data_IF_029299053331
#
_entry.id   IF_029299053331
#
_cell.length_a   1.000
_cell.length_b   1.000
_cell.length_c   1.000
_cell.angle_alpha   90.00
_cell.angle_beta   90.00
_cell.angle_gamma   90.00
#
_symmetry.space_group_name_H-M   'P 1'
#
loop_
_entity.id
_entity.type
_entity.pdbx_description
1 polymer ?
#
# COMPACT_ATOMS: atom_id res chain seq x y z
N UNK A 1 -20.37 2.22 -48.57
CA UNK A 1 -20.99 1.47 -48.64
C UNK A 1 -20.93 0.18 -47.21
N UNK A 2 -20.80 0.74 -46.37
CA UNK A 2 -22.14 -0.13 -45.33
C UNK A 2 -21.67 -1.78 -45.24
N UNK A 3 -21.36 -2.42 -43.63
CA UNK A 3 -22.10 -2.25 -42.14
C UNK A 3 -21.51 -2.13 -41.19
N UNK A 4 -21.55 -1.18 -39.78
CA UNK A 4 -21.20 -1.76 -38.35
C UNK A 4 -22.72 -2.01 -38.08
N UNK A 5 -21.83 -2.76 -37.01
CA UNK A 5 -23.72 -3.08 -35.82
C UNK A 5 -23.55 -2.66 -34.69
N UNK A 6 -24.57 -1.50 -34.70
CA UNK A 6 -24.96 -1.06 -33.28
C UNK A 6 -25.75 -1.81 -32.22
N UNK A 7 -25.95 -1.55 -31.20
CA UNK A 7 -26.75 -2.82 -30.27
C UNK A 7 -28.29 -2.36 -30.13
N UNK A 8 -29.17 -2.89 -29.42
CA UNK A 8 -30.33 -2.72 -29.44
C UNK A 8 -30.54 -1.89 -28.44
N UNK A 9 -31.80 -0.92 -28.40
CA UNK A 9 -32.91 0.02 -28.08
C UNK A 9 -34.01 -0.65 -27.31
N UNK A 10 -34.60 -0.87 -26.76
CA UNK A 10 -36.30 -1.14 -26.59
C UNK A 10 -36.81 -0.17 -25.64
N UNK A 11 -37.55 0.60 -25.62
CA UNK A 11 -38.56 1.55 -25.22
C UNK A 11 -40.03 1.23 -26.06
N UNK A 12 -40.96 0.52 -24.91
CA UNK A 12 -42.04 0.39 -25.24
C UNK A 12 -43.05 1.17 -23.96
N UNK A 13 -43.48 2.30 -23.28
CA UNK A 13 -45.27 3.16 -22.99
C UNK A 13 -45.44 2.33 -21.60
N UNK A 14 -45.68 3.62 -21.05
CA UNK A 14 -47.19 4.16 -20.65
C UNK A 14 -47.95 3.41 -20.26
N UNK A 15 -48.57 4.07 -19.16
CA UNK A 15 -49.55 4.25 -18.41
C UNK A 15 -49.94 4.29 -17.07
N UNK A 16 -50.87 5.68 -16.70
CA UNK A 16 -51.22 6.41 -15.80
C UNK A 16 -52.95 6.29 -15.96
N UNK A 17 -53.62 6.56 -14.88
CA UNK A 17 -53.70 7.84 -14.07
C UNK A 17 -54.17 7.67 -12.77
N UNK A 18 -54.05 8.99 -12.41
CA UNK A 18 -54.83 10.06 -10.97
C UNK A 18 -55.39 9.42 -9.84
N UNK A 19 -55.29 10.75 -8.90
CA UNK A 19 -55.80 10.40 -7.79
C UNK A 19 -55.53 11.17 -6.90
N UNK A 20 -56.24 12.50 -6.61
CA UNK A 20 -55.85 14.11 -5.90
C UNK A 20 -56.42 13.97 -4.61
N UNK A 21 -55.70 14.55 -3.78
CA UNK A 21 -56.11 15.44 -3.26
C UNK A 21 -54.99 15.88 -1.95
N UNK A 22 -54.15 17.14 -1.61
CA UNK A 22 -54.71 18.06 -0.87
C UNK A 22 -55.40 19.23 -0.14
N UNK A 23 -55.86 20.20 0.81
CA UNK A 23 -54.75 20.69 1.80
C UNK A 23 -55.05 21.57 2.96
N UNK A 24 -54.08 22.04 3.47
CA UNK A 24 -55.21 23.39 4.45
C UNK A 24 -55.29 22.68 5.94
N UNK A 25 -54.25 23.17 6.81
CA UNK A 25 -53.78 24.81 6.99
C UNK A 25 -54.06 24.94 8.82
N UNK A 26 -52.64 25.75 9.28
CA UNK A 26 -52.31 26.57 10.24
C UNK A 26 -52.83 26.60 12.08
N UNK A 27 -51.96 26.96 12.39
CA UNK A 27 -51.92 27.63 14.25
C UNK A 27 -53.00 28.60 14.57
N UNK A 28 -53.55 29.31 15.68
CA UNK A 28 -52.73 29.38 16.85
C UNK A 28 -52.97 28.94 18.28
N UNK A 29 -52.08 29.26 19.11
CA UNK A 29 -51.21 29.95 20.09
C UNK A 29 -52.57 29.45 21.82
N UNK A 30 -51.99 29.76 22.54
CA UNK A 30 -50.93 30.53 23.60
C UNK A 30 -50.80 30.23 25.33
N UNK A 31 -50.04 30.54 25.72
CA UNK A 31 -49.72 30.66 27.00
C UNK A 31 -49.54 30.05 28.48
N UNK A 32 -48.34 29.52 28.80
CA UNK A 32 -48.12 29.29 30.35
C UNK A 32 -47.05 29.02 30.65
N UNK A 33 -46.26 29.59 31.04
CA UNK A 33 -44.79 29.86 31.67
C UNK A 33 -44.53 28.58 33.01
N UNK A 34 -42.64 28.56 33.06
CA UNK A 34 -42.13 28.32 33.98
C UNK A 34 -40.96 27.98 34.10
N UNK A 35 -39.67 28.94 34.91
CA UNK A 35 -38.78 29.22 34.92
C UNK A 35 -37.41 28.00 34.76
N UNK A 36 -36.44 28.83 34.02
CA UNK A 36 -35.24 28.08 33.54
C UNK A 36 -34.41 27.26 34.06
N UNK A 37 -34.06 25.64 33.70
CA UNK A 37 -33.02 24.85 34.44
C UNK A 37 -32.30 24.64 33.37
N UNK A 38 -30.54 25.77 33.56
CA UNK A 38 -29.39 25.70 32.99
C UNK A 38 -29.07 23.85 32.73
N UNK A 39 -28.62 23.84 32.06
CA UNK A 39 -27.77 21.82 32.61
C UNK A 39 -25.89 22.24 32.46
N UNK A 40 -25.92 21.42 33.02
CA UNK A 40 -24.42 22.00 33.61
C UNK A 40 -23.29 21.78 32.90
N UNK A 41 -22.52 22.60 32.63
CA UNK A 41 -21.09 22.81 31.93
C UNK A 41 -19.88 21.56 32.41
N UNK A 42 -19.76 20.17 31.22
CA UNK A 42 -18.95 19.30 31.76
C UNK A 42 -17.67 19.70 31.27
N UNK A 43 -16.92 19.83 32.32
CA UNK A 43 -15.26 20.34 32.08
C UNK A 43 -14.43 19.13 31.82
N UNK A 44 -13.78 19.24 31.16
CA UNK A 44 -12.62 17.69 30.93
C UNK A 44 -11.74 17.52 32.14
N UNK A 45 -11.62 17.15 33.02
CA UNK A 45 -10.70 16.09 34.00
C UNK A 45 -10.29 15.25 33.53
N UNK A 46 -8.60 15.51 33.55
CA UNK A 46 -7.78 14.76 33.04
C UNK A 46 -7.82 12.74 33.19
N UNK A 47 -7.83 12.21 32.08
CA UNK A 47 -7.38 10.40 32.04
C UNK A 47 -6.39 10.60 33.18
N UNK A 48 -6.22 9.62 33.97
CA UNK A 48 -5.33 8.81 34.77
C UNK A 48 -4.71 8.12 34.26
N UNK A 49 -3.41 7.97 34.13
CA UNK A 49 -2.49 7.14 33.53
C UNK A 49 -1.95 6.34 34.67
N UNK A 50 -2.68 5.18 34.63
CA UNK A 50 -1.94 3.87 35.26
C UNK A 50 -2.69 2.32 35.10
N UNK A 51 -2.20 1.75 33.63
CA UNK A 51 -2.31 0.49 33.64
C UNK A 51 -1.00 0.18 33.10
N UNK A 52 0.06 0.40 34.04
CA UNK A 52 1.34 -0.60 33.47
C UNK A 52 1.86 -0.20 34.79
N UNK A 53 1.47 -1.11 36.13
CA UNK A 53 2.28 -1.40 37.45
C UNK A 53 3.87 -2.47 37.24
N UNK A 54 4.66 -1.31 37.43
CA UNK A 54 5.93 -1.95 37.79
C UNK A 54 6.14 -2.71 38.78
N UNK A 55 6.43 -4.28 38.66
CA UNK A 55 7.47 -5.47 39.22
C UNK A 55 8.03 -5.88 38.85
N UNK A 56 9.49 -6.40 39.47
CA UNK A 56 10.43 -6.82 38.89
C UNK A 56 10.94 -8.12 38.59
N UNK A 57 12.24 -8.42 37.91
CA UNK A 57 13.22 -9.24 37.79
C UNK A 57 12.97 -10.62 37.91
N UNK A 58 13.07 -11.23 36.06
CA UNK A 58 13.44 -12.88 36.39
C UNK A 58 14.06 -12.99 35.06
N UNK A 59 14.94 -13.27 34.96
CA UNK A 59 15.68 -14.40 33.65
C UNK A 59 15.65 -13.75 32.53
N UNK A 60 16.70 -12.76 31.88
CA UNK A 60 16.75 -12.78 30.82
C UNK A 60 17.66 -13.94 30.32
N UNK A 61 17.17 -14.54 29.29
CA UNK A 61 17.76 -15.90 28.54
C UNK A 61 18.38 -15.44 28.24
N UNK A 62 20.26 -15.77 27.73
CA UNK A 62 21.48 -15.20 27.28
C UNK A 62 21.13 -15.32 25.48
N UNK A 63 21.07 -13.90 25.11
CA UNK A 63 21.40 -13.97 23.54
C UNK A 63 22.74 -14.91 22.86
N UNK A 64 22.68 -16.34 22.72
CA UNK A 64 23.77 -17.13 22.08
C UNK A 64 24.36 -16.18 20.91
N UNK A 65 26.03 -16.50 21.40
CA UNK A 65 27.13 -15.93 20.41
C UNK A 65 26.32 -15.59 18.74
N UNK A 66 25.75 -16.86 18.51
CA UNK A 66 25.29 -16.84 17.21
C UNK A 66 24.32 -15.66 16.34
N UNK A 67 23.63 -15.70 17.41
CA UNK A 67 22.96 -14.23 17.24
C UNK A 67 23.39 -12.99 17.46
N UNK A 68 24.24 -12.59 18.22
CA UNK A 68 24.74 -11.25 18.51
C UNK A 68 25.97 -11.10 16.78
N UNK A 69 26.73 -12.24 16.27
CA UNK A 69 27.34 -12.55 14.96
C UNK A 69 26.43 -11.82 14.11
N UNK A 70 24.98 -12.06 13.96
CA UNK A 70 24.50 -12.04 13.02
C UNK A 70 23.26 -10.14 13.17
N UNK A 71 23.64 -10.06 13.85
CA UNK A 71 23.60 -8.28 14.46
C UNK A 71 24.29 -7.34 14.27
N UNK A 72 25.81 -7.73 14.49
CA UNK A 72 27.30 -7.49 14.03
C UNK A 72 27.57 -7.25 12.95
N UNK A 73 26.96 -8.42 12.07
CA UNK A 73 27.56 -8.33 10.55
C UNK A 73 26.58 -7.02 9.78
N UNK A 74 25.39 -6.63 10.01
CA UNK A 74 24.53 -6.10 9.67
C UNK A 74 25.19 -4.35 10.12
N UNK A 75 26.26 -4.22 11.50
CA UNK A 75 26.70 -3.00 10.85
C UNK A 75 28.45 -2.90 10.77
N UNK A 76 27.56 -2.68 9.13
CA UNK A 76 28.66 -1.96 8.82
C UNK A 76 28.55 -0.43 9.28
N UNK A 77 29.80 -0.11 9.65
CA UNK A 77 29.46 1.40 10.42
C UNK A 77 29.04 2.10 9.72
N UNK A 78 27.90 3.16 9.85
CA UNK A 78 27.17 4.24 9.11
C UNK A 78 28.18 5.59 8.82
N UNK A 79 29.83 5.16 8.38
CA UNK A 79 30.66 6.45 8.02
C UNK A 79 29.53 7.52 7.11
N UNK A 80 28.86 7.73 7.24
CA UNK A 80 27.67 9.12 6.58
C UNK A 80 28.41 10.12 5.77
N UNK A 81 30.10 9.61 5.00
CA UNK A 81 30.20 10.06 3.83
C UNK A 81 29.12 10.71 2.88
N UNK A 82 29.39 11.74 2.50
CA UNK A 82 28.68 12.18 1.33
C UNK A 82 29.09 11.43 -0.18
N UNK A 83 29.98 10.83 0.06
CA UNK A 83 30.21 9.90 -1.37
C UNK A 83 29.97 8.43 -0.93
N UNK A 84 29.61 8.08 -0.01
CA UNK A 84 29.15 6.71 0.42
C UNK A 84 27.85 6.68 0.27
N UNK A 85 26.97 8.20 0.41
CA UNK A 85 25.68 7.77 0.40
C UNK A 85 25.42 8.36 -0.97
N UNK A 86 26.19 8.58 -1.98
CA UNK A 86 25.73 8.82 -3.47
C UNK A 86 26.04 7.01 -4.00
N UNK A 87 27.11 6.80 -3.76
CA UNK A 87 27.04 4.96 -3.85
C UNK A 87 25.93 4.38 -3.59
N UNK A 88 24.81 4.35 -2.59
CA UNK A 88 24.49 3.35 -1.89
C UNK A 88 23.16 3.82 -2.69
N UNK A 89 22.88 5.02 -3.10
CA UNK A 89 21.54 5.67 -3.54
C UNK A 89 21.58 5.25 -4.80
N UNK A 90 23.41 5.27 -5.66
CA UNK A 90 23.14 4.94 -7.09
C UNK A 90 22.70 3.07 -7.12
N UNK A 91 23.56 2.73 -6.31
CA UNK A 91 23.32 0.56 -6.12
C UNK A 91 21.87 0.58 -6.05
N UNK A 92 21.39 1.28 -5.04
CA UNK A 92 19.73 1.35 -4.87
C UNK A 92 19.14 1.79 -6.10
N UNK A 93 18.87 2.55 -6.65
CA UNK A 93 18.44 2.60 -7.92
C UNK A 93 18.75 1.79 -8.78
N UNK A 94 20.37 1.47 -9.10
CA UNK A 94 19.96 0.41 -10.05
C UNK A 94 19.82 -1.17 -9.85
N UNK A 95 19.26 -1.32 -8.58
CA UNK A 95 18.58 -2.46 -8.07
C UNK A 95 17.43 -2.33 -8.21
N UNK A 96 16.30 -1.32 -8.35
CA UNK A 96 15.27 -1.13 -8.42
C UNK A 96 14.86 -1.33 -9.66
N UNK A 97 15.62 -0.29 -10.78
CA UNK A 97 15.78 -0.80 -11.95
C UNK A 97 15.73 -1.77 -12.70
N UNK A 98 16.67 -3.06 -11.81
CA UNK A 98 16.80 -4.39 -12.43
C UNK A 98 15.49 -5.08 -12.19
N UNK A 99 14.91 -5.19 -10.69
CA UNK A 99 14.04 -4.98 -10.62
C UNK A 99 12.29 -5.04 -11.10
N UNK A 100 12.77 -3.48 -11.75
CA UNK A 100 11.28 -2.76 -12.49
C UNK A 100 11.56 -3.60 -14.09
N UNK A 101 12.41 -4.10 -14.52
CA UNK A 101 13.21 -4.55 -15.67
C UNK A 101 12.96 -6.08 -15.73
N UNK A 102 13.31 -6.53 -15.25
CA UNK A 102 12.91 -8.20 -14.67
C UNK A 102 11.51 -8.46 -14.12
N UNK A 103 10.38 -7.46 -13.90
CA UNK A 103 9.23 -7.83 -13.57
C UNK A 103 9.09 -7.57 -15.00
N UNK A 104 9.04 -6.43 -15.67
CA UNK A 104 8.27 -6.04 -17.00
C UNK A 104 8.47 -7.40 -18.14
N UNK A 105 9.76 -7.87 -18.07
CA UNK A 105 10.20 -8.81 -19.05
C UNK A 105 9.84 -9.98 -18.72
N UNK A 106 9.28 -10.42 -17.50
CA UNK A 106 8.39 -11.47 -17.16
C UNK A 106 6.76 -11.27 -17.38
N UNK A 107 6.42 -10.04 -16.96
CA UNK A 107 5.15 -9.85 -17.35
C UNK A 107 4.76 -10.15 -19.14
N UNK A 108 5.71 -9.53 -19.90
CA UNK A 108 5.79 -9.26 -21.32
C UNK A 108 5.73 -11.11 -21.58
N UNK A 109 6.59 -11.94 -20.89
CA UNK A 109 6.42 -13.33 -21.55
C UNK A 109 5.74 -13.95 -20.97
N UNK A 110 4.68 -13.78 -20.36
CA UNK A 110 3.30 -14.49 -19.82
C UNK A 110 2.10 -13.79 -20.26
N UNK A 111 2.02 -12.48 -20.58
CA UNK A 111 1.25 -11.84 -21.52
C UNK A 111 1.27 -10.71 -22.82
N UNK A 112 1.46 -11.76 -23.84
CA UNK A 112 1.40 -11.24 -24.83
C UNK A 112 -0.42 -10.42 -24.85
N UNK A 113 0.10 -8.75 -24.69
CA UNK A 113 -1.48 -7.90 -25.29
C UNK A 113 -1.95 -7.27 -24.28
N UNK A 114 -1.47 -7.54 -22.80
CA UNK A 114 -1.87 -7.09 -21.83
C UNK A 114 -0.73 -6.32 -20.56
N UNK A 115 -0.71 -5.59 -21.63
CA UNK A 115 0.54 -4.48 -20.94
C UNK A 115 -0.31 -3.27 -20.26
N UNK A 116 -1.02 -3.68 -19.07
CA UNK A 116 -1.94 -2.76 -18.59
C UNK A 116 -1.92 -3.06 -16.98
N UNK A 117 -0.52 -2.48 -16.33
CA UNK A 117 -0.80 -1.78 -14.78
C UNK A 117 -1.19 -1.17 -14.36
N UNK A 118 -1.71 -1.01 -13.01
CA UNK A 118 -2.58 0.07 -12.78
C UNK A 118 -1.71 1.13 -11.89
N UNK A 119 -1.94 2.44 -12.10
CA UNK A 119 -0.80 3.49 -11.98
C UNK A 119 -1.01 3.49 -10.30
N UNK A 120 0.18 3.86 -9.80
CA UNK A 120 -0.14 4.30 -8.30
C UNK A 120 -0.73 5.41 -8.24
N UNK A 121 -1.67 5.89 -6.59
CA UNK A 121 -2.09 7.68 -7.11
C UNK A 121 -1.02 8.57 -6.83
N UNK A 122 0.49 7.76 -6.21
CA UNK A 122 1.27 8.63 -6.42
C UNK A 122 1.85 8.88 -7.72
N UNK A 123 1.98 8.19 -8.31
CA UNK A 123 2.05 8.44 -10.14
C UNK A 123 1.27 9.75 -10.55
N UNK A 124 0.32 9.43 -10.45
CA UNK A 124 -1.01 10.62 -10.52
C UNK A 124 -0.24 12.09 -10.49
N UNK A 125 -0.09 11.81 -9.03
CA UNK A 125 0.14 13.32 -8.03
C UNK A 125 1.22 13.85 -8.69
N UNK A 126 2.34 13.04 -8.95
CA UNK A 126 3.63 13.45 -9.60
C UNK A 126 2.98 14.47 -10.74
N UNK A 127 2.50 13.71 -11.80
CA UNK A 127 2.37 13.70 -12.94
C UNK A 127 1.56 15.14 -12.72
N UNK A 128 0.69 15.77 -12.31
CA UNK A 128 -0.09 17.00 -11.93
C UNK A 128 1.01 17.92 -11.75
N UNK A 129 1.75 17.45 -10.58
CA UNK A 129 2.96 18.64 -9.76
C UNK A 129 4.01 18.82 -11.13
N UNK A 130 4.02 18.03 -11.98
CA UNK A 130 5.05 18.10 -12.84
C UNK A 130 4.60 19.17 -14.08
N UNK A 131 3.08 19.39 -14.03
CA UNK A 131 2.27 19.85 -15.56
C UNK A 131 2.05 19.15 -16.25
N UNK A 132 2.15 17.65 -16.43
CA UNK A 132 1.97 16.80 -18.00
C UNK A 132 0.22 16.45 -17.19
N UNK A 133 -0.86 17.00 -16.41
CA UNK A 133 -2.30 16.58 -16.12
C UNK A 133 -2.61 17.72 -15.04
N UNK A 134 -3.93 18.55 -15.71
CA UNK A 134 -4.64 19.49 -15.03
C UNK A 134 -5.59 18.74 -13.58
N UNK A 135 -5.41 17.88 -13.28
CA UNK A 135 -6.43 16.43 -11.99
C UNK A 135 -5.66 14.99 -12.23
N UNK A 136 -5.66 14.60 -10.95
CA UNK A 136 -5.53 13.23 -10.70
C UNK A 136 -6.44 12.25 -11.28
N UNK A 137 -7.81 12.85 -11.25
CA UNK A 137 -8.90 12.25 -11.50
C UNK A 137 -9.30 12.15 -13.29
N UNK A 138 -8.56 13.03 -13.60
CA UNK A 138 -8.52 13.15 -15.78
C UNK A 138 -7.52 12.21 -16.06
N UNK A 139 -6.35 11.41 -15.77
CA UNK A 139 -5.36 11.00 -16.05
C UNK A 139 -5.46 9.66 -16.10
N UNK A 140 -6.10 9.02 -17.32
CA UNK A 140 -6.05 7.76 -17.74
C UNK A 140 -5.56 6.42 -17.11
N UNK A 141 -5.92 5.09 -16.47
CA UNK A 141 -5.25 4.40 -15.76
C UNK A 141 -3.84 3.74 -16.90
N UNK A 142 -4.14 3.82 -18.07
CA UNK A 142 -3.07 3.65 -19.04
C UNK A 142 -2.27 4.99 -19.16
N UNK A 143 -2.30 5.76 -19.33
CA UNK A 143 -1.41 7.08 -19.49
C UNK A 143 -0.08 7.51 -18.21
N UNK A 144 -0.81 7.25 -16.91
CA UNK A 144 0.13 7.06 -15.79
C UNK A 144 1.23 6.68 -15.49
N UNK A 145 1.46 5.25 -16.18
CA UNK A 145 2.34 4.48 -16.27
C UNK A 145 3.39 4.30 -17.71
N UNK A 146 2.69 4.75 -18.51
CA UNK A 146 3.77 3.95 -19.64
C UNK A 146 3.96 5.70 -20.57
N UNK A 147 3.24 6.45 -20.71
CA UNK A 147 3.43 7.99 -21.18
C UNK A 147 3.87 8.79 -20.24
N UNK A 148 4.24 7.88 -18.75
CA UNK A 148 5.08 8.92 -17.58
C UNK A 148 6.71 9.24 -17.48
N UNK A 149 6.81 10.39 -18.34
CA UNK A 149 8.15 10.61 -18.52
C UNK A 149 9.27 10.96 -17.03
N UNK A 150 8.56 10.68 -16.00
CA UNK A 150 9.44 10.82 -14.57
C UNK A 150 10.50 10.37 -14.79
N UNK A 151 11.90 11.31 -15.00
CA UNK A 151 13.03 10.93 -14.67
C UNK A 151 13.31 10.29 -13.47
N UNK A 152 13.54 8.98 -13.71
CA UNK A 152 14.59 7.80 -12.31
C UNK A 152 16.15 8.76 -12.03
N UNK A 153 15.55 8.28 -10.47
CA UNK A 153 17.29 8.82 -9.92
C UNK A 153 18.32 8.29 -10.81
N UNK A 154 18.42 7.03 -11.22
CA UNK A 154 19.39 6.05 -12.13
C UNK A 154 19.59 6.42 -13.90
N UNK A 155 18.81 7.13 -13.90
CA UNK A 155 18.56 8.18 -15.33
C UNK A 155 19.98 9.34 -15.59
N UNK A 156 20.39 9.96 -13.97
CA UNK A 156 21.13 11.05 -13.82
C UNK A 156 22.67 10.40 -13.50
N UNK A 157 23.74 11.73 -14.05
CA UNK A 157 25.31 11.38 -13.56
C UNK A 157 25.29 11.51 -12.67
N UNK A 158 26.68 10.93 -11.71
CA UNK A 158 27.10 10.48 -10.57
C UNK A 158 26.91 12.00 -9.70
N UNK A 159 27.13 13.23 -10.31
CA UNK A 159 26.75 14.47 -10.06
C UNK A 159 25.56 15.46 -10.01
N UNK A 160 24.88 14.74 -10.52
CA UNK A 160 23.35 14.99 -10.63
C UNK A 160 22.67 14.16 -9.67
N UNK A 161 23.04 12.93 -9.60
CA UNK A 161 22.02 12.00 -7.97
C UNK A 161 23.03 12.58 -7.03
N UNK A 162 24.00 13.44 -6.82
CA UNK A 162 24.65 13.84 -5.55
C UNK A 162 23.89 15.17 -5.30
N UNK A 163 23.80 16.21 -6.14
CA UNK A 163 22.86 17.08 -6.62
C UNK A 163 21.19 17.07 -5.71
N UNK A 164 20.65 15.90 -6.26
CA UNK A 164 19.44 15.74 -5.80
C UNK A 164 19.46 15.12 -4.07
N UNK A 165 20.53 14.24 -3.99
CA UNK A 165 20.26 13.87 -2.70
C UNK A 165 20.54 14.99 -1.60
N UNK A 166 21.29 16.02 -1.88
CA UNK A 166 21.65 17.37 -1.14
C UNK A 166 20.36 18.14 -1.52
N UNK A 167 19.51 18.90 -2.41
CA UNK A 167 18.92 19.20 -2.62
C UNK A 167 17.32 19.09 -2.38
N UNK A 168 17.06 18.20 -3.11
CA UNK A 168 15.20 17.71 -3.30
C UNK A 168 14.66 17.27 -1.65
N UNK A 169 13.10 17.09 -1.73
CA UNK A 169 12.53 16.52 -0.57
C UNK A 169 12.37 15.35 -1.26
N UNK A 170 12.96 14.49 -0.39
CA UNK A 170 13.09 13.30 -0.33
C UNK A 170 12.38 12.05 1.30
N UNK A 171 11.24 11.92 -0.18
CA UNK A 171 10.04 11.44 1.06
C UNK A 171 9.99 9.52 1.02
N UNK A 172 9.61 9.21 2.13
CA UNK A 172 9.19 7.82 2.11
C UNK A 172 7.57 7.53 2.65
N UNK A 173 7.16 6.56 1.88
CA UNK A 173 5.61 6.25 2.62
C UNK A 173 6.10 5.11 3.28
N UNK A 174 5.25 4.61 4.54
CA UNK A 174 5.50 3.55 4.97
C UNK A 174 4.50 2.92 5.79
N UNK A 175 4.38 1.53 5.81
CA UNK A 175 2.73 1.10 6.45
C UNK A 175 3.09 0.04 7.49
N UNK A 176 2.66 0.10 8.29
CA UNK A 176 2.73 -1.13 9.47
C UNK A 176 3.02 -2.46 8.87
N UNK A 177 4.14 -3.60 9.40
CA UNK A 177 4.49 -4.29 8.32
C UNK A 177 3.62 -5.64 8.15
N UNK A 178 2.82 -5.87 8.89
CA UNK A 178 1.82 -6.78 9.07
C UNK A 178 0.97 -6.86 7.88
N UNK A 179 0.44 -5.31 8.38
CA UNK A 179 -0.99 -4.99 7.21
C UNK A 179 0.08 -4.62 5.88
N UNK A 180 0.80 -4.46 5.62
CA UNK A 180 1.55 -4.52 4.32
C UNK A 180 1.55 -5.59 3.84
N UNK A 181 1.60 -6.85 4.57
CA UNK A 181 1.28 -8.22 4.21
C UNK A 181 0.06 -8.72 3.44
N UNK A 182 -0.74 -8.36 4.51
CA UNK A 182 -1.89 -8.91 4.43
C UNK A 182 -2.51 -7.85 2.95
N UNK A 183 -2.12 -6.32 3.12
CA UNK A 183 -2.23 -5.69 1.74
C UNK A 183 -1.80 -6.35 0.26
N UNK A 184 -0.98 -7.11 0.15
CA UNK A 184 0.09 -7.50 -0.46
C UNK A 184 -1.04 -8.93 -0.65
N UNK A 185 -1.06 -9.59 0.01
CA UNK A 185 -2.27 -11.15 -0.05
C UNK A 185 -3.39 -10.83 -0.70
N UNK A 186 -4.43 -9.76 0.09
CA UNK A 186 -5.45 -9.67 -0.67
C UNK A 186 -5.13 -8.83 -2.04
N UNK A 187 -4.33 -7.96 -2.46
CA UNK A 187 -4.16 -7.18 -3.77
C UNK A 187 -3.96 -8.31 -4.71
N UNK A 188 -3.27 -9.45 -4.36
CA UNK A 188 -2.54 -10.18 -5.57
C UNK A 188 -3.08 -11.87 -5.61
N UNK A 189 -3.46 -12.44 -4.49
CA UNK A 189 -4.10 -13.43 -4.44
C UNK A 189 -5.73 -13.69 -4.55
N UNK A 190 -6.53 -12.76 -4.01
CA UNK A 190 -8.06 -13.08 -3.42
C UNK A 190 -8.46 -12.83 -5.08
N UNK A 191 -8.02 -11.98 -5.65
CA UNK A 191 -8.73 -11.73 -6.82
C UNK A 191 -8.01 -12.23 -8.56
N UNK A 192 -8.60 -12.79 -9.74
CA UNK A 192 -8.02 -13.22 -10.44
C UNK A 192 -6.88 -12.01 -10.78
N UNK A 193 -5.88 -12.43 -11.17
CA UNK A 193 -4.64 -11.90 -10.96
C UNK A 193 -4.07 -12.53 -12.30
N UNK A 194 -3.49 -12.25 -13.23
CA UNK A 194 -3.22 -12.97 -14.57
C UNK A 194 -1.38 -12.98 -14.77
N UNK A 195 -0.70 -12.32 -13.23
CA UNK A 195 1.04 -12.15 -13.54
C UNK A 195 1.12 -13.03 -11.81
N UNK A 196 0.60 -12.70 -11.00
CA UNK A 196 0.72 -13.09 -9.81
C UNK A 196 0.45 -14.29 -9.64
N UNK A 197 -0.71 -15.38 -9.95
CA UNK A 197 -0.99 -16.96 -10.15
C UNK A 197 -0.32 -17.28 -10.70
N UNK A 198 -0.07 -17.10 -11.94
CA UNK A 198 0.75 -17.61 -13.31
C UNK A 198 1.85 -17.93 -12.23
N UNK A 199 2.52 -16.98 -11.57
CA UNK A 199 4.53 -16.88 -11.49
C UNK A 199 4.42 -17.27 -10.21
N UNK A 200 4.19 -16.87 -9.30
CA UNK A 200 3.80 -17.00 -7.43
C UNK A 200 3.10 -18.07 -7.32
N UNK A 201 1.94 -18.00 -7.96
CA UNK A 201 0.59 -18.73 -7.08
C UNK A 201 0.60 -20.33 -7.76
N UNK A 202 1.06 -20.43 -8.75
CA UNK A 202 1.73 -22.06 -9.15
C UNK A 202 2.43 -22.51 -8.25
N UNK A 203 3.58 -22.01 -8.07
CA UNK A 203 4.89 -22.17 -6.72
C UNK A 203 4.55 -22.06 -5.96
N UNK A 204 3.71 -21.58 -5.05
CA UNK A 204 3.57 -21.73 -3.52
C UNK A 204 2.42 -22.96 -3.41
N UNK A 205 1.54 -22.75 -4.34
CA UNK A 205 0.66 -23.98 -4.27
C UNK A 205 1.52 -25.42 -4.33
N UNK A 206 2.12 -25.25 -5.21
CA UNK A 206 3.04 -27.00 -5.81
C UNK A 206 3.71 -27.01 -4.40
N UNK A 207 3.97 -26.14 -3.74
CA UNK A 207 5.31 -26.38 -2.53
C UNK A 207 4.68 -27.08 -1.22
N UNK A 208 3.83 -26.02 -1.10
CA UNK A 208 2.98 -25.84 0.47
C UNK A 208 1.57 -26.78 0.35
N UNK A 209 0.80 -26.85 -0.58
CA UNK A 209 -0.07 -27.57 -0.59
C UNK A 209 0.23 -29.46 -0.81
N UNK A 210 -0.55 -29.85 0.17
CA UNK A 210 -0.24 -31.51 0.20
C UNK A 210 -0.96 -31.82 -0.96
N UNK A 211 -2.46 -31.90 -1.01
CA UNK A 211 -3.31 -32.62 -2.06
C UNK A 211 -4.07 -31.56 -3.43
N UNK A 212 -2.68 -30.94 -3.39
CA UNK A 212 -3.25 -29.36 -5.07
C UNK A 212 -3.57 -30.11 -5.82
N UNK A 213 -5.37 -29.87 -6.38
CA UNK A 213 -5.88 -29.94 -7.53
C UNK A 213 -5.55 -29.79 -8.57
N UNK A 214 -5.25 -30.60 -9.61
CA UNK A 214 -4.86 -30.04 -11.17
C UNK A 214 -4.98 -28.76 -11.46
N UNK A 215 -6.71 -28.28 -11.28
CA UNK A 215 -6.60 -27.06 -11.50
C UNK A 215 -5.93 -25.69 -10.92
N UNK A 216 -5.74 -26.14 -9.50
CA UNK A 216 -4.98 -25.28 -8.78
C UNK A 216 -3.46 -25.07 -8.87
N UNK A 217 -2.72 -26.62 -9.46
CA UNK A 217 -1.11 -26.22 -9.98
C UNK A 217 -1.11 -25.44 -11.26
N UNK A 218 -2.22 -25.72 -12.29
CA UNK A 218 -2.57 -25.19 -13.47
C UNK A 218 -2.90 -23.78 -13.36
N UNK A 219 -3.83 -23.27 -13.02
CA UNK A 219 -4.50 -21.99 -12.41
C UNK A 219 -3.12 -20.84 -11.69
N UNK A 220 -2.80 -21.33 -10.70
CA UNK A 220 -2.01 -20.90 -9.33
C UNK A 220 -2.85 -19.62 -8.43
N UNK A 221 -4.61 -20.21 -8.42
CA UNK A 221 -5.50 -19.60 -7.87
C UNK A 221 -5.82 -19.78 -6.51
N UNK A 222 -6.55 -19.60 -5.89
CA UNK A 222 -6.79 -19.82 -4.41
C UNK A 222 -5.41 -20.15 -3.62
N UNK A 223 -4.19 -19.54 -3.55
CA UNK A 223 -3.12 -19.63 -3.02
C UNK A 223 -4.24 -19.13 -1.18
N UNK A 224 -3.68 -19.62 -0.23
CA UNK A 224 -4.21 -19.59 1.06
C UNK A 224 -3.28 -18.28 1.73
N UNK A 225 -3.66 -17.84 2.97
CA UNK A 225 -2.89 -16.55 3.67
C UNK A 225 -1.57 -17.73 4.34
N UNK A 226 -2.41 -18.71 4.34
CA UNK A 226 -1.21 -19.41 5.64
C UNK A 226 -0.16 -20.14 4.49
N UNK A 227 -0.61 -20.32 2.98
CA UNK A 227 1.07 -20.79 2.31
C UNK A 227 1.67 -19.61 1.76
N UNK A 228 0.66 -18.39 1.77
CA UNK A 228 1.79 -17.04 1.49
C UNK A 228 2.90 -16.44 2.58
N UNK A 229 2.19 -16.70 4.01
CA UNK A 229 3.06 -17.02 4.95
C UNK A 229 4.28 -18.22 5.24
N UNK A 230 3.88 -19.49 5.16
CA UNK A 230 4.97 -20.41 4.68
C UNK A 230 5.84 -20.20 3.67
N UNK A 231 5.48 -19.86 2.72
CA UNK A 231 6.38 -18.72 1.21
C UNK A 231 7.35 -18.03 2.04
N UNK A 232 7.11 -17.06 2.49
CA UNK A 232 7.58 -15.70 3.26
C UNK A 232 8.95 -16.51 4.26
N UNK A 233 8.63 -17.24 5.14
CA UNK A 233 9.42 -18.02 6.14
C UNK A 233 10.50 -19.09 5.05
N UNK A 234 9.88 -19.39 4.50
CA UNK A 234 10.91 -20.52 3.46
C UNK A 234 12.38 -19.27 2.86
N UNK A 235 13.20 -20.04 3.12
CA UNK A 235 14.95 -19.53 3.02
C UNK A 235 15.01 -20.06 1.62
N UNK A 236 14.11 -21.11 0.83
CA UNK A 236 14.57 -21.69 -0.16
C UNK A 236 13.39 -21.85 -1.14
N UNK A 237 12.48 -20.64 -0.49
CA UNK A 237 11.53 -19.98 -1.48
C UNK A 237 11.53 -20.26 -2.94
N UNK A 238 11.09 -20.46 -3.88
CA UNK A 238 10.63 -21.40 -5.39
C UNK A 238 10.91 -19.81 -6.36
N UNK A 239 10.57 -18.67 -6.23
CA UNK A 239 10.67 -17.43 -6.69
C UNK A 239 11.16 -16.40 -6.20
N UNK A 240 10.96 -16.34 -4.87
CA UNK A 240 11.82 -15.43 -4.98
C UNK A 240 10.71 -14.03 -4.10
N UNK A 241 11.42 -12.84 -2.88
CA UNK A 241 10.84 -11.57 -2.73
C UNK A 241 10.12 -10.50 -4.19
N UNK A 242 8.63 -10.51 -3.69
CA UNK A 242 8.23 -9.09 -4.46
C UNK A 242 7.86 -8.09 -3.85
N UNK A 243 8.90 -6.79 -4.36
CA UNK A 243 8.58 -5.24 -3.71
C UNK A 243 7.49 -5.06 -2.86
N UNK A 244 5.94 -5.78 -2.82
CA UNK A 244 5.21 -5.77 -2.19
C UNK A 244 5.17 -5.90 -0.89
N UNK A 245 6.03 -7.37 -0.91
CA UNK A 245 6.43 -7.86 0.79
C UNK A 245 8.29 -7.93 0.86
N UNK A 246 8.70 -7.38 0.16
CA UNK A 246 10.18 -7.11 0.65
C UNK A 246 10.21 -5.97 1.27
N UNK A 247 10.94 -5.98 2.65
CA UNK A 247 11.57 -4.65 3.51
C UNK A 247 11.61 -3.33 2.94
N UNK A 248 10.93 -2.51 3.63
CA UNK A 248 11.34 -0.86 3.53
C UNK A 248 12.96 -0.77 3.59
N UNK A 249 13.59 -1.22 4.56
CA UNK A 249 15.09 -1.04 4.59
C UNK A 249 15.64 -1.62 3.14
N UNK A 250 15.51 -2.78 2.49
CA UNK A 250 15.95 -2.90 1.21
C UNK A 250 15.46 -2.32 -0.04
N UNK A 251 14.36 -2.18 0.32
CA UNK A 251 13.81 -0.72 -0.94
C UNK A 251 14.14 0.50 -1.23
N UNK A 252 14.43 0.75 0.24
CA UNK A 252 14.74 2.38 -0.17
C UNK A 252 15.61 2.98 1.03
N UNK A 253 16.44 1.66 1.71
CA UNK A 253 17.32 2.60 2.75
C UNK A 253 17.64 3.26 3.58
N UNK A 254 16.65 3.30 4.79
CA UNK A 254 16.41 4.78 5.56
C UNK A 254 17.49 4.86 6.06
N UNK A 255 18.32 4.05 6.89
CA UNK A 255 19.63 3.64 7.25
C UNK A 255 20.95 4.79 6.88
N UNK A 256 20.81 4.96 4.91
CA UNK A 256 21.98 5.91 4.52
C UNK A 256 20.96 7.15 3.74
N UNK A 257 19.82 7.01 3.35
CA UNK A 257 18.96 7.80 2.88
C UNK A 257 18.53 9.00 4.09
N UNK A 258 18.63 10.53 3.93
CA UNK A 258 18.17 10.90 5.27
C UNK A 258 16.91 11.59 4.07
N UNK A 259 15.65 11.05 4.44
CA UNK A 259 14.40 11.59 4.06
C UNK A 259 13.77 12.39 4.68
N UNK A 260 13.58 13.58 4.00
CA UNK A 260 12.62 15.03 4.50
C UNK A 260 11.22 15.08 5.60
N UNK A 261 10.74 14.09 5.00
CA UNK A 261 9.72 13.56 5.15
C UNK A 261 9.29 11.75 5.01
N UNK A 262 8.66 11.72 6.18
CA UNK A 262 8.18 10.05 6.18
C UNK A 262 6.80 10.14 6.90
N UNK A 263 5.90 9.77 5.29
CA UNK A 263 4.29 9.25 5.66
C UNK A 263 4.06 8.09 6.59
N UNK A 264 2.92 7.55 6.89
CA UNK A 264 2.28 6.61 6.97
C UNK A 264 1.12 5.89 5.97
N UNK A 265 1.09 4.68 5.43
CA UNK A 265 -0.21 4.38 4.68
C UNK A 265 -1.55 4.26 5.62
N UNK A 266 -1.12 4.44 6.97
CA UNK A 266 -2.53 4.29 7.85
C UNK A 266 -3.21 5.95 8.06
N UNK A 267 -2.23 7.29 7.94
CA UNK A 267 -3.07 8.36 7.59
C UNK A 267 -2.57 8.74 6.33
N UNK A 268 -2.55 8.00 5.36
CA UNK A 268 -2.03 8.65 3.73
C UNK A 268 -2.24 9.86 3.20
N UNK A 269 -3.76 9.65 3.41
CA UNK A 269 -4.85 11.12 2.75
C UNK A 269 -4.15 12.32 3.34
N UNK A 270 -3.91 12.30 5.18
CA UNK A 270 -3.48 13.10 6.23
C UNK A 270 -2.12 13.63 5.71
N UNK A 271 -1.03 12.40 6.01
CA UNK A 271 0.14 12.67 5.77
C UNK A 271 0.73 13.23 4.18
N UNK A 272 -0.12 12.54 3.02
CA UNK A 272 -0.01 13.09 1.96
C UNK A 272 -0.46 14.78 1.28
N UNK A 273 -1.36 15.17 1.85
CA UNK A 273 -2.15 16.79 2.00
C UNK A 273 -1.15 17.59 2.60
N UNK A 274 -0.86 16.85 4.24
CA UNK A 274 0.10 17.61 4.73
C UNK A 274 1.69 17.91 3.44
N UNK A 275 2.10 17.23 2.89
CA UNK A 275 3.02 16.91 1.85
C UNK A 275 3.12 17.73 0.83
N UNK A 276 1.98 18.20 0.33
CA UNK A 276 1.45 18.72 -0.89
C UNK A 276 1.56 20.24 -0.40
N UNK A 277 0.99 20.67 0.48
CA UNK A 277 1.15 21.70 0.83
C UNK A 277 2.39 22.47 1.59
N UNK A 278 2.95 21.19 2.30
CA UNK A 278 4.56 21.71 2.66
C UNK A 278 5.76 22.13 1.98
N UNK A 279 5.24 21.45 0.12
CA UNK A 279 5.96 21.61 -0.90
C UNK A 279 5.99 22.80 -1.47
N UNK A 280 4.24 23.64 -1.52
CA UNK A 280 4.06 24.43 -1.62
C UNK A 280 3.47 24.30 -3.07
N UNK A 281 2.84 22.69 -3.20
CA UNK A 281 1.79 22.75 -4.53
C UNK A 281 0.65 23.53 -4.63
N UNK A 282 -0.27 23.29 -5.56
CA UNK A 282 -1.34 24.17 -6.31
C UNK A 282 -1.89 23.51 -5.15
N UNK A 283 -3.54 24.47 -4.31
CA UNK A 283 -4.32 23.93 -3.27
C UNK A 283 -5.16 23.58 -3.59
N UNK A 284 -5.44 23.63 -5.12
CA UNK A 284 -6.21 22.35 -5.46
C UNK A 284 -6.08 21.28 -6.14
N UNK A 285 -5.16 20.93 -5.37
CA UNK A 285 -4.32 19.57 -5.65
C UNK A 285 -4.19 18.30 -4.44
N UNK A 286 -5.36 17.61 -4.47
CA UNK A 286 -5.32 16.85 -3.17
C UNK A 286 -5.07 15.38 -3.42
N UNK A 287 -4.66 14.52 -2.58
CA UNK A 287 -3.98 13.21 -2.88
C UNK A 287 -5.44 12.19 -3.01
N UNK A 288 -5.70 11.68 -4.11
CA UNK A 288 -6.49 10.53 -4.31
C UNK A 288 -7.08 9.66 -3.51
N UNK A 289 -8.70 9.76 -2.92
CA UNK A 289 -9.08 9.14 -1.96
C UNK A 289 -9.24 7.28 -2.27
N UNK A 290 -9.88 8.12 -4.23
CA UNK A 290 -10.60 6.49 -4.83
C UNK A 290 -9.40 5.15 -5.18
N UNK A 291 -9.92 3.95 -5.25
CA UNK A 291 -9.31 2.76 -5.38
C UNK A 291 -9.35 1.97 -6.65
N UNK A 292 -8.05 2.30 -7.27
CA UNK A 292 -8.43 1.62 -8.91
C UNK A 292 -8.81 0.30 -9.03
N UNK A 293 -7.92 -0.12 -8.33
CA UNK A 293 -7.79 -2.23 -8.17
C UNK A 293 -8.82 -2.41 -7.22
N UNK A 294 -10.05 -3.07 -7.08
CA UNK A 294 -10.69 -3.58 -6.41
C UNK A 294 -11.71 -2.92 -5.80
N UNK A 295 -12.72 -1.35 -6.42
CA UNK A 295 -13.22 -0.50 -5.97
C UNK A 295 -13.89 -0.77 -4.94
N UNK A 296 -14.42 -1.46 -4.83
CA UNK A 296 -15.58 -2.13 -3.71
C UNK A 296 -14.94 -2.81 -2.60
N UNK A 297 -14.00 -3.12 -2.90
CA UNK A 297 -13.16 -4.12 -1.51
C UNK A 297 -12.56 -3.17 -0.42
N UNK A 298 -12.71 -3.42 0.64
CA UNK A 298 -11.96 -2.38 1.89
C UNK A 298 -10.92 -2.67 1.97
N UNK A 299 -10.45 -1.09 2.47
CA UNK A 299 -8.77 -0.85 2.58
C UNK A 299 -8.55 -1.75 3.12
N UNK A 300 -6.90 -3.05 3.44
CA UNK A 300 -6.64 -3.29 4.31
C UNK A 300 -6.40 -2.16 6.10
N UNK A 301 -6.83 -3.04 6.75
CA UNK A 301 -6.62 -2.35 8.20
C UNK A 301 -5.99 -3.25 8.90
N UNK A 302 -5.95 -2.36 10.41
CA UNK A 302 -5.68 -3.17 11.64
C UNK A 302 -6.27 -4.08 11.95
N UNK A 303 -7.92 -4.16 11.87
CA UNK A 303 -8.81 -5.01 12.29
C UNK A 303 -9.13 -6.09 11.25
N UNK A 304 -8.83 -5.87 9.70
CA UNK A 304 -8.76 -6.74 8.97
C UNK A 304 -7.13 -7.79 8.93
N UNK A 305 -6.79 -7.23 9.22
CA UNK A 305 -4.71 -7.61 9.29
C UNK A 305 -5.24 -8.42 10.36
N UNK A 306 -5.48 -8.64 11.78
CA UNK A 306 -6.12 -8.88 12.84
C UNK A 306 -6.48 -10.65 12.65
N UNK A 307 -7.72 -10.23 11.88
CA UNK A 307 -8.78 -12.03 11.21
C UNK A 307 -7.42 -12.55 10.01
N UNK A 308 -6.63 -11.93 9.25
CA UNK A 308 -6.04 -12.90 8.83
C UNK A 308 -4.84 -13.64 9.54
N UNK A 309 -4.49 -12.84 10.33
CA UNK A 309 -3.41 -13.53 11.47
C UNK A 309 -3.66 -14.37 12.35
N UNK A 310 -5.06 -14.24 12.71
CA UNK A 310 -5.76 -15.25 13.67
C UNK A 310 -6.22 -16.47 13.11
N UNK A 311 -5.72 -16.91 11.58
CA UNK A 311 -5.55 -18.03 10.94
C UNK A 311 -4.51 -18.86 11.03
N UNK A 312 -3.37 -18.01 11.72
CA UNK A 312 -1.99 -18.77 11.32
C UNK A 312 -1.27 -19.66 13.02
N UNK A 313 -0.99 -20.28 13.28
CA UNK A 313 -0.60 -21.54 14.06
C UNK A 313 0.35 -20.45 15.09
N UNK A 314 1.19 -20.60 16.44
CA UNK A 314 1.85 -20.07 16.63
C UNK A 314 3.28 -20.31 16.17
N UNK A 315 3.40 -21.43 15.39
CA UNK A 315 4.99 -21.91 14.72
C UNK A 315 4.96 -20.80 13.69
N UNK A 316 3.88 -20.37 13.26
CA UNK A 316 3.59 -18.96 12.32
C UNK A 316 4.06 -17.71 12.16
N UNK A 317 3.53 -17.43 13.61
CA UNK A 317 3.97 -16.43 14.35
C UNK A 317 4.99 -16.01 15.22
N UNK A 318 6.22 -16.43 14.39
CA UNK A 318 7.18 -16.60 14.74
C UNK A 318 8.64 -15.09 14.84
N UNK A 319 9.50 -15.41 15.53
CA UNK A 319 10.64 -14.34 15.66
C UNK A 319 10.78 -14.33 14.06
N UNK A 320 10.75 -15.20 13.16
CA UNK A 320 11.17 -15.06 12.04
C UNK A 320 10.46 -14.36 10.83
N UNK A 321 9.01 -14.48 11.22
CA UNK A 321 8.25 -13.53 10.27
C UNK A 321 8.38 -12.21 10.88
N UNK A 322 8.47 -11.83 12.22
CA UNK A 322 8.52 -10.55 12.75
C UNK A 322 10.20 -9.99 11.48
N UNK A 323 10.91 -11.12 11.79
CA UNK A 323 12.77 -10.65 11.36
C UNK A 323 12.35 -10.63 9.49
N UNK A 324 11.86 -11.41 9.01
CA UNK A 324 11.34 -10.96 7.64
C UNK A 324 10.72 -9.60 7.36
N UNK A 325 9.87 -9.14 7.82
CA UNK A 325 9.31 -8.54 7.60
C UNK A 325 9.13 -6.95 8.19
N UNK A 326 10.17 -6.72 9.23
CA UNK A 326 10.95 -5.26 9.79
C UNK A 326 12.27 -5.27 9.30
N UNK A 327 13.39 -6.51 8.77
CA UNK A 327 14.55 -5.90 8.80
C UNK A 327 14.74 -6.41 7.23
#
# INVERSE_FOLDING_TARGET
PVLRPQPPSSSLSSDSPLGSKQPLTKRPGDAGGRRPVSPPVLRPQPLSSSLFSDSPLGSKQPLTKRRRKLLLKSSVAASSSPTGQVEVALQLARMQESRHRLLTDICAQYQPGVGRRPPSQRQRVLMVLSGSAASTRDIPHDAAHYENRLPRLSGYSRAGVAERLRSYTKVLFVREPFERLVSAFRDKFESPNSYYHPVFGRAIISRYRANATHAALRSGAGVTFREFVQYLLDVRRPVGMDIHWEPVSQLCSPCFLQFTFIGKFESLERDANFLLRSIGAPANLTFPDFKDRNPLAERTSSSITQKYFSQLNATELTFDLCAQVWV
#
